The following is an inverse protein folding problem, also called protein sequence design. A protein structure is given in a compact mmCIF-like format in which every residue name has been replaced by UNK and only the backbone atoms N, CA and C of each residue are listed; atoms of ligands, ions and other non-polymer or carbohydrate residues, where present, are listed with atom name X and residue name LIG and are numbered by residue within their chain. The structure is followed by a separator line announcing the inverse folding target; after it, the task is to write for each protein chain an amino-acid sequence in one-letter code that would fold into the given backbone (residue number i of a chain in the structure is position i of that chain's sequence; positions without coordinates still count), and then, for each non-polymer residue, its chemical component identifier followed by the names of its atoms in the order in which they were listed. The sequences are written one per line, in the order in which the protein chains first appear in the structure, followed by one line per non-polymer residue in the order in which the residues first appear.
data_IF_018363910758
#
_entry.id   IF_018363910758
#
_cell.length_a   1.000
_cell.length_b   1.000
_cell.length_c   1.000
_cell.angle_alpha   90.00
_cell.angle_beta   90.00
_cell.angle_gamma   90.00
#
_symmetry.space_group_name_H-M   'P 1'
#
loop_
_entity.id
_entity.type
_entity.pdbx_description
1 polymer ?
#
# COMPACT_ATOMS: atom_id res chain seq x y z
N UNK A 1 16.20 24.31 -0.54
CA UNK A 1 16.14 23.58 0.15
C UNK A 1 15.08 22.30 -0.90
N UNK A 2 15.20 21.30 -0.64
CA UNK A 2 14.67 19.68 -1.63
C UNK A 2 14.17 19.59 0.00
N UNK A 3 12.66 19.34 -0.01
CA UNK A 3 11.66 18.62 0.89
C UNK A 3 11.98 17.38 0.63
N UNK A 4 11.59 16.54 1.73
CA UNK A 4 12.20 15.13 1.31
C UNK A 4 10.41 15.11 1.01
N UNK A 5 9.81 14.24 -0.09
CA UNK A 5 8.59 13.47 -1.09
C UNK A 5 8.24 12.74 -0.25
N UNK A 6 7.62 13.14 0.99
CA UNK A 6 6.52 11.74 1.71
C UNK A 6 5.45 11.63 1.59
N UNK A 7 5.32 10.65 0.94
CA UNK A 7 3.79 10.19 0.29
C UNK A 7 3.00 9.50 1.56
N UNK A 8 1.86 10.17 2.29
CA UNK A 8 1.13 9.12 2.87
C UNK A 8 0.48 8.39 2.29
N UNK A 9 0.37 7.13 2.47
CA UNK A 9 -0.22 5.65 1.90
C UNK A 9 -1.22 5.10 2.66
N UNK A 10 -2.50 5.47 2.02
CA UNK A 10 -3.57 4.86 2.65
C UNK A 10 -3.76 3.40 2.64
N UNK A 11 -4.40 2.64 3.50
CA UNK A 11 -4.91 1.33 3.66
C UNK A 11 -5.30 0.77 2.50
N UNK A 12 -6.22 1.49 1.76
CA UNK A 12 -7.26 1.14 0.49
C UNK A 12 -5.97 0.97 -0.87
N UNK A 13 -4.47 2.10 -0.73
CA UNK A 13 -3.66 1.82 -1.65
C UNK A 13 -2.87 0.32 -0.91
N UNK A 14 -2.56 0.36 -0.03
CA UNK A 14 -1.73 -1.36 0.75
C UNK A 14 -1.84 -2.38 0.40
N UNK A 15 -3.87 -2.49 0.25
CA UNK A 15 -4.70 -3.64 -0.31
C UNK A 15 -4.08 -4.34 -1.42
N UNK A 16 -3.73 -3.34 -2.14
CA UNK A 16 -3.04 -3.38 -3.71
C UNK A 16 -1.54 -4.98 -3.58
N UNK A 17 -1.14 -4.61 -2.18
CA UNK A 17 -0.36 -5.49 -2.57
C UNK A 17 -0.73 -6.59 -1.93
N UNK A 18 -1.80 -7.13 -1.54
CA UNK A 18 -2.19 -8.57 -1.41
C UNK A 18 -2.54 -9.36 -3.13
N UNK A 19 -3.02 -8.05 -4.11
CA UNK A 19 -3.06 -8.31 -5.73
C UNK A 19 -1.88 -8.52 -6.45
N UNK A 20 -1.10 -9.72 -6.56
CA UNK A 20 0.40 -9.95 -7.31
C UNK A 20 0.16 -9.08 -8.43
N UNK A 21 -1.09 -8.86 -9.14
CA UNK A 21 -1.29 -8.40 -10.43
C UNK A 21 -1.48 -6.74 -10.47
N UNK A 22 -1.42 -6.68 -10.11
CA UNK A 22 -1.88 -4.83 -9.00
C UNK A 22 -1.39 -4.08 -9.98
N UNK A 23 -1.69 -3.09 -10.94
CA UNK A 23 -0.89 -1.82 -11.52
C UNK A 23 -0.65 -0.56 -10.18
N UNK A 24 -1.55 -0.45 -9.69
CA UNK A 24 -1.52 -0.07 -8.65
C UNK A 24 0.17 -0.15 -7.69
N UNK A 25 -0.27 -1.41 -7.55
CA UNK A 25 0.87 -1.78 -6.83
C UNK A 25 2.57 -2.03 -7.30
N UNK A 26 2.78 -2.13 -8.70
CA UNK A 26 3.39 -1.66 -9.60
C UNK A 26 3.36 -0.30 -9.34
N UNK A 27 3.03 0.71 -9.28
CA UNK A 27 2.81 1.99 -9.46
C UNK A 27 3.65 2.75 -8.42
N UNK A 28 3.30 1.67 -7.09
CA UNK A 28 3.31 2.08 -5.61
C UNK A 28 5.38 2.00 -5.27
N UNK A 29 5.27 0.53 -5.55
CA UNK A 29 6.56 -0.23 -5.54
C UNK A 29 7.98 1.12 -6.76
N UNK A 30 7.57 1.42 -7.48
CA UNK A 30 8.41 2.73 -8.19
C UNK A 30 7.92 4.19 -7.65
N UNK A 31 7.90 4.18 -6.67
CA UNK A 31 7.50 5.56 -6.32
C UNK A 31 9.09 5.67 -5.26
N UNK A 32 9.91 4.58 -4.62
CA UNK A 32 11.24 5.14 -3.51
C UNK A 32 11.80 4.91 -4.87
N UNK A 33 12.03 4.42 -6.21
CA UNK A 33 12.59 4.86 -6.77
C UNK A 33 13.09 6.51 -7.89
N UNK A 34 11.71 7.17 -7.41
CA UNK A 34 11.73 8.39 -7.86
C UNK A 34 12.11 9.34 -6.49
N UNK A 35 12.58 8.76 -5.58
CA UNK A 35 12.80 9.46 -4.23
C UNK A 35 11.69 10.11 -3.20
N UNK A 36 10.55 9.27 -3.41
CA UNK A 36 9.53 9.14 -2.46
C UNK A 36 9.72 8.42 -1.09
N UNK A 37 9.17 9.06 0.21
CA UNK A 37 9.48 7.85 1.19
C UNK A 37 8.01 7.57 1.36
N UNK A 38 7.60 6.65 1.39
CA UNK A 38 6.13 5.87 1.46
C UNK A 38 6.04 5.96 2.88
N UNK A 39 5.15 6.41 3.61
CA UNK A 39 5.09 6.61 5.37
C UNK A 39 3.47 5.77 5.30
N UNK A 40 2.54 4.65 6.71
CA UNK A 40 1.59 4.64 6.88
C UNK A 40 1.29 4.43 8.23
N UNK A 41 0.35 5.57 8.46
CA UNK A 41 -0.15 5.04 10.37
C UNK A 41 0.21 3.75 10.89
N UNK A 42 0.65 3.36 11.88
CA UNK A 42 0.94 1.82 12.19
C UNK A 42 -0.69 1.45 12.20
N UNK A 43 -1.18 1.47 12.42
CA UNK A 43 -3.00 1.53 12.88
C UNK A 43 -3.56 1.06 11.50
N UNK A 44 -3.39 1.46 10.36
CA UNK A 44 -3.23 0.75 8.95
C UNK A 44 -2.23 -0.52 8.89
N UNK A 45 -1.81 -0.90 9.24
CA UNK A 45 -1.01 -2.27 9.20
C UNK A 45 -1.32 -3.13 10.19
N UNK A 46 -2.18 -2.99 11.33
CA UNK A 46 -2.75 -3.67 11.97
C UNK A 46 -4.23 -4.14 11.32
N UNK A 47 -4.92 -3.29 11.21
CA UNK A 47 -6.60 -3.34 10.32
C UNK A 47 -6.29 -4.13 9.01
N UNK A 48 -5.16 -4.06 8.35
CA UNK A 48 -4.47 -4.62 6.97
C UNK A 48 -4.16 -6.32 7.25
N UNK A 49 -3.53 -6.42 8.05
CA UNK A 49 -3.08 -7.28 8.97
C UNK A 49 -4.39 -8.54 9.66
N UNK A 50 -5.16 -7.90 10.34
CA UNK A 50 -6.45 -8.49 11.07
C UNK A 50 -7.59 -8.53 10.22
N UNK A 51 -7.90 -7.52 8.70
CA UNK A 51 -8.94 -8.26 7.92
C UNK A 51 -8.66 -8.87 6.84
N UNK A 52 -7.07 -9.06 6.19
CA UNK A 52 -6.39 -9.57 5.25
C UNK A 52 -7.49 -10.38 4.72
N UNK A 53 -8.01 -12.12 5.49
CA UNK A 53 -8.78 -13.19 4.69
C UNK A 53 -9.90 -12.53 3.86
N UNK A 54 -10.43 -11.85 4.84
CA UNK A 54 -11.73 -10.94 4.47
C UNK A 54 -11.80 -10.32 3.27
N UNK A 55 -10.61 -9.37 3.40
CA UNK A 55 -10.57 -8.59 2.49
C UNK A 55 -10.12 -9.19 1.00
N UNK A 56 -9.15 -10.35 0.89
CA UNK A 56 -8.89 -10.90 0.16
C UNK A 56 -10.25 -11.89 -0.99
N UNK A 57 -10.90 -12.38 0.33
CA UNK A 57 -12.28 -12.74 -0.24
C UNK A 57 -13.41 -12.10 -0.66
N UNK A 58 -13.61 -10.53 -0.18
CA UNK A 58 -14.39 -9.57 -0.74
C UNK A 58 -13.87 -9.56 -2.08
N UNK A 59 -12.40 -8.92 -2.16
CA UNK A 59 -11.98 -8.85 -3.11
C UNK A 59 -11.80 -9.36 -4.33
N UNK A 60 -11.86 -10.89 -4.15
CA UNK A 60 -11.16 -12.57 -5.09
C UNK A 60 -10.14 -11.99 -5.48
N UNK A 61 -9.31 -12.06 -4.98
CA UNK A 61 -7.61 -12.24 -4.62
C UNK A 61 -7.09 -13.10 -3.99
N UNK A 62 -7.16 -14.30 -5.29
CA UNK A 62 -6.61 -15.61 -4.49
C UNK A 62 -4.84 -15.68 -4.23
#
# INVERSE_FOLDING_TARGET
MKFPKILIVDASILFSFFKKDSLRRELIERLPYLGYKLISPDYVFEELFKEKEKIMEFSKID
#
